data_IF_953192659359
#
_entry.id   IF_953192659359
#
_cell.length_a   1.000
_cell.length_b   1.000
_cell.length_c   1.000
_cell.angle_alpha   90.00
_cell.angle_beta   90.00
_cell.angle_gamma   90.00
#
_symmetry.space_group_name_H-M   'P 1'
#
loop_
_entity.id
_entity.type
_entity.pdbx_description
1 polymer ?
#
# COMPACT_ATOMS: atom_id res chain seq x y z
N UNK A 1 -5.22 9.86 -15.35
CA UNK A 1 -4.87 8.77 -15.67
C UNK A 1 -6.47 8.09 -17.24
N UNK A 2 -7.17 8.75 -16.50
CA UNK A 2 -8.68 8.67 -17.08
C UNK A 2 -8.61 8.92 -18.39
N UNK A 3 -8.35 10.08 -19.19
CA UNK A 3 -8.00 10.72 -20.08
C UNK A 3 -6.60 10.08 -21.24
N UNK A 4 -6.10 9.74 -20.93
CA UNK A 4 -4.37 9.09 -20.80
C UNK A 4 -4.63 7.47 -20.84
N UNK A 5 -5.87 6.91 -20.53
CA UNK A 5 -5.94 5.55 -20.09
C UNK A 5 -5.24 4.16 -21.13
N UNK A 6 -5.59 4.94 -22.68
CA UNK A 6 -5.27 4.02 -23.50
C UNK A 6 -3.76 3.99 -24.37
N UNK A 7 -2.92 5.51 -23.59
CA UNK A 7 -1.28 5.74 -23.92
C UNK A 7 -0.94 4.79 -23.07
N UNK A 8 -0.73 5.18 -21.75
CA UNK A 8 -0.21 4.27 -20.45
C UNK A 8 -0.72 3.10 -20.44
N UNK A 9 0.43 2.75 -19.23
CA UNK A 9 -0.30 1.67 -18.47
C UNK A 9 -1.37 1.39 -17.25
N UNK A 10 -1.49 0.56 -16.31
CA UNK A 10 -2.04 1.19 -15.31
C UNK A 10 -1.78 1.98 -14.20
N UNK A 11 -2.55 2.64 -13.60
CA UNK A 11 -1.94 3.15 -11.92
C UNK A 11 -2.45 2.24 -10.60
N UNK A 12 -0.81 2.55 -10.39
CA UNK A 12 -1.12 2.27 -8.85
C UNK A 12 -1.17 2.84 -7.87
N UNK A 13 -1.73 2.77 -6.83
CA UNK A 13 -2.04 3.69 -5.66
C UNK A 13 -1.32 3.56 -4.26
N UNK A 14 -0.10 3.90 -3.30
CA UNK A 14 0.08 3.59 -2.55
C UNK A 14 -0.28 4.84 -1.53
N UNK A 15 -0.64 3.98 -0.39
CA UNK A 15 -0.61 5.10 1.03
C UNK A 15 0.43 5.08 2.10
N UNK A 16 1.32 5.65 2.17
CA UNK A 16 2.55 5.12 3.23
C UNK A 16 2.77 6.28 3.65
N UNK A 17 3.39 6.12 5.17
CA UNK A 17 3.94 6.69 6.15
C UNK A 17 5.19 6.42 6.51
N UNK A 18 5.93 7.40 6.51
CA UNK A 18 7.33 6.96 6.52
C UNK A 18 7.88 6.88 8.23
N UNK A 19 8.86 6.89 8.96
CA UNK A 19 9.16 7.36 10.14
C UNK A 19 9.07 8.37 10.30
N UNK A 20 8.44 8.72 11.93
CA UNK A 20 8.26 10.21 11.90
C UNK A 20 9.77 11.42 12.04
N UNK A 21 10.68 10.48 12.17
CA UNK A 21 12.00 11.80 12.43
C UNK A 21 12.85 11.65 10.34
N UNK A 22 11.79 10.36 9.74
CA UNK A 22 12.68 10.53 8.66
C UNK A 22 13.03 11.71 7.90
N UNK A 23 13.96 12.14 7.30
CA UNK A 23 14.16 13.51 6.60
C UNK A 23 13.90 13.74 4.84
N UNK A 24 14.02 12.62 4.17
CA UNK A 24 13.57 11.97 2.87
C UNK A 24 12.21 11.54 3.01
N UNK A 25 11.77 12.94 2.70
CA UNK A 25 10.12 12.14 2.43
C UNK A 25 9.29 11.84 1.19
N UNK A 26 10.53 11.93 0.22
CA UNK A 26 10.52 10.89 -0.90
C UNK A 26 10.92 10.02 -1.08
N UNK A 27 10.32 8.63 -1.83
CA UNK A 27 11.30 7.45 -2.00
C UNK A 27 12.32 7.56 -3.20
N UNK A 28 13.35 7.45 -2.94
CA UNK A 28 14.22 7.40 -3.85
C UNK A 28 13.99 6.14 -4.25
N UNK A 29 13.93 5.87 -5.40
CA UNK A 29 13.39 4.47 -5.91
C UNK A 29 14.76 4.08 -6.81
N UNK A 30 15.39 2.58 -6.51
CA UNK A 30 16.03 2.09 -7.76
C UNK A 30 15.60 2.54 -9.25
N UNK A 31 17.36 2.42 -9.79
CA UNK A 31 16.38 2.81 -11.54
C UNK A 31 15.53 1.77 -11.60
N UNK A 32 15.85 0.96 -11.90
CA UNK A 32 15.11 -0.54 -12.01
C UNK A 32 13.54 -0.60 -12.21
N UNK A 33 13.28 0.53 -11.22
CA UNK A 33 11.91 0.89 -10.87
C UNK A 33 11.36 2.11 -11.69
N UNK A 34 12.00 2.92 -11.20
CA UNK A 34 12.27 4.07 -12.10
C UNK A 34 11.81 4.31 -13.13
N UNK A 35 12.76 2.99 -13.99
CA UNK A 35 12.64 3.23 -15.42
C UNK A 35 11.71 2.42 -16.22
N UNK A 36 10.51 1.77 -14.98
CA UNK A 36 9.45 1.18 -15.51
C UNK A 36 8.21 1.86 -14.97
N UNK A 37 8.17 3.14 -14.95
CA UNK A 37 7.72 4.14 -14.41
C UNK A 37 7.73 5.24 -14.79
N UNK A 38 5.97 5.85 -16.05
CA UNK A 38 6.24 6.81 -16.59
C UNK A 38 5.52 8.22 -15.78
N UNK A 39 4.59 8.15 -14.79
CA UNK A 39 4.48 8.92 -14.24
C UNK A 39 4.80 9.03 -12.20
N UNK A 40 5.11 10.11 -11.53
CA UNK A 40 4.71 9.77 -10.37
C UNK A 40 4.40 10.80 -9.64
N UNK A 41 3.22 10.70 -8.66
CA UNK A 41 2.59 11.76 -8.67
C UNK A 41 2.36 11.66 -7.06
N UNK A 42 2.54 12.27 -6.13
CA UNK A 42 2.63 12.56 -4.38
C UNK A 42 1.42 13.71 -4.36
N UNK A 43 0.69 13.08 -3.20
CA UNK A 43 -0.23 13.89 -2.43
C UNK A 43 -0.07 13.86 -1.04
N UNK A 44 -0.56 14.96 0.07
CA UNK A 44 -0.63 15.13 1.14
C UNK A 44 -1.11 15.11 1.77
N UNK A 45 -1.27 15.19 3.48
CA UNK A 45 -2.57 15.59 3.93
C UNK A 45 -1.30 17.08 4.46
N UNK A 46 -1.48 18.21 4.76
CA UNK A 46 -1.09 19.01 5.46
C UNK A 46 -1.03 18.91 7.05
N UNK A 47 0.46 18.89 8.07
CA UNK A 47 0.20 17.78 9.36
C UNK A 47 -0.29 16.59 9.13
N UNK A 48 -0.06 16.21 8.38
CA UNK A 48 0.07 14.52 8.38
C UNK A 48 1.59 13.72 7.99
N UNK A 49 1.64 12.87 8.48
CA UNK A 49 3.23 12.52 7.44
C UNK A 49 2.99 11.12 6.72
N UNK A 50 1.31 10.67 6.33
CA UNK A 50 1.10 10.03 5.09
C UNK A 50 1.16 10.57 4.08
N UNK A 51 2.04 10.22 2.95
CA UNK A 51 1.38 10.40 1.42
C UNK A 51 0.95 9.25 0.81
N UNK A 52 -0.38 9.60 -0.26
CA UNK A 52 -0.48 9.46 -1.27
C UNK A 52 0.14 9.14 -2.39
N UNK A 53 1.00 8.03 -2.85
CA UNK A 53 1.90 7.84 -4.22
C UNK A 53 0.91 7.42 -5.04
N UNK A 54 0.66 7.98 -6.39
CA UNK A 54 -0.16 7.06 -7.00
C UNK A 54 1.37 7.43 -8.55
N UNK A 55 1.84 5.79 -8.94
CA UNK A 55 2.43 5.65 -9.76
C UNK A 55 2.05 5.43 -11.12
N UNK A 56 1.64 5.73 -12.46
CA UNK A 56 1.28 5.30 -13.33
C UNK A 56 2.88 4.76 -14.13
N UNK A 57 2.37 3.44 -14.42
CA UNK A 57 3.27 2.55 -15.07
C UNK A 57 3.31 2.32 -16.51
N UNK A 58 4.52 2.17 -17.01
CA UNK A 58 4.69 1.56 -18.27
C UNK A 58 3.74 0.84 -19.17
N UNK A 59 3.42 1.08 -20.44
CA UNK A 59 2.40 0.08 -21.27
C UNK A 59 3.37 -1.16 -21.35
N UNK A 60 2.48 -2.62 -20.80
CA UNK A 60 3.68 -3.58 -21.00
C UNK A 60 4.37 -3.75 -19.74
N UNK A 61 4.43 -3.25 -18.48
CA UNK A 61 4.79 -3.90 -16.88
C UNK A 61 3.66 -4.39 -16.69
N UNK A 62 4.72 -5.50 -16.14
CA UNK A 62 3.41 -6.15 -14.66
C UNK A 62 3.79 -5.36 -13.59
N UNK A 63 2.68 -4.55 -13.62
CA UNK A 63 2.32 -3.55 -12.12
C UNK A 63 2.27 -3.94 -10.71
N UNK A 64 1.84 -5.41 -10.71
CA UNK A 64 1.93 -6.51 -9.85
C UNK A 64 3.35 -6.77 -9.33
N UNK A 65 4.01 -7.23 -9.84
CA UNK A 65 5.63 -7.24 -9.70
C UNK A 65 6.28 -6.09 -9.27
N UNK A 66 5.97 -5.11 -10.05
CA UNK A 66 6.25 -4.10 -9.92
C UNK A 66 6.09 -3.06 -8.15
N UNK A 67 4.70 -3.93 -8.46
CA UNK A 67 4.43 -3.18 -6.66
C UNK A 67 5.15 -3.86 -5.35
N UNK A 68 5.07 -5.10 -5.99
CA UNK A 68 5.89 -5.93 -4.66
C UNK A 68 6.98 -5.35 -4.22
N UNK A 69 8.23 -4.66 -5.89
CA UNK A 69 9.15 -4.51 -5.49
C UNK A 69 9.02 -2.81 -4.90
N UNK A 70 8.28 -1.76 -5.11
CA UNK A 70 7.69 -0.92 -4.80
C UNK A 70 7.56 -1.43 -2.88
N UNK A 71 6.65 -1.96 -3.05
CA UNK A 71 6.69 -2.32 -1.54
C UNK A 71 7.90 -2.72 -0.05
N UNK A 72 8.60 -3.82 -1.16
CA UNK A 72 9.87 -4.06 -0.42
C UNK A 72 10.45 -3.22 -0.52
N UNK A 73 10.95 -1.78 -1.26
CA UNK A 73 11.83 -0.67 -0.99
C UNK A 73 11.47 0.48 0.31
N UNK A 74 9.59 0.49 0.10
CA UNK A 74 9.61 0.73 1.44
C UNK A 74 9.03 0.35 3.33
N UNK A 75 9.24 -1.21 2.94
CA UNK A 75 9.75 -2.06 4.15
C UNK A 75 11.46 -1.82 4.57
N UNK A 76 11.94 -1.50 3.68
CA UNK A 76 13.59 -1.16 3.64
C UNK A 76 14.10 -0.04 4.71
N UNK A 77 13.14 0.96 4.19
CA UNK A 77 12.86 2.09 5.10
C UNK A 77 11.84 1.99 6.26
N UNK A 78 11.46 1.33 6.66
CA UNK A 78 10.98 1.16 7.72
C UNK A 78 9.11 2.17 7.94
N UNK A 79 8.73 1.84 6.29
CA UNK A 79 7.70 2.40 5.79
C UNK A 79 6.49 1.44 6.64
N UNK A 80 5.42 2.22 6.89
CA UNK A 80 3.96 2.11 7.22
C UNK A 80 2.77 2.24 6.08
N UNK A 81 2.31 0.87 5.28
CA UNK A 81 1.56 0.64 4.76
C UNK A 81 0.40 -0.30 4.63
N UNK A 82 -1.26 -0.31 4.63
CA UNK A 82 -1.35 1.36 4.05
C UNK A 82 -1.56 1.95 5.32
N UNK A 83 -1.59 3.07 5.08
CA UNK A 83 -1.18 4.11 6.23
C UNK A 83 -2.57 4.64 6.69
N UNK A 84 -3.84 4.76 5.82
CA UNK A 84 -5.12 5.10 5.85
C UNK A 84 -6.04 3.83 5.47
N UNK A 85 -6.21 3.61 4.26
CA UNK A 85 -7.38 2.43 3.97
C UNK A 85 -6.32 1.33 2.93
N UNK A 86 -7.44 0.39 2.46
CA UNK A 86 -7.16 -0.56 1.28
C UNK A 86 -6.88 -1.74 2.24
N UNK A 87 -6.61 -1.67 3.51
CA UNK A 87 -6.65 -3.25 4.53
C UNK A 87 -7.58 -4.37 4.03
N UNK A 88 -7.10 -5.46 3.41
CA UNK A 88 -8.34 -6.51 3.33
C UNK A 88 -8.19 -6.50 1.86
N UNK A 89 -8.22 -5.40 0.80
CA UNK A 89 -8.46 -5.43 -0.65
C UNK A 89 -7.32 -5.33 -1.33
N UNK A 90 -6.39 -4.49 -1.32
CA UNK A 90 -5.07 -4.70 -1.57
C UNK A 90 -4.10 -4.82 -0.92
N UNK A 91 -4.24 -4.90 0.60
CA UNK A 91 -2.89 -5.54 1.88
C UNK A 91 -3.64 -6.02 2.38
N UNK A 92 -2.38 -7.80 3.13
CA UNK A 92 -2.77 -8.61 4.01
C UNK A 92 -2.95 -7.41 5.73
N UNK A 93 -4.25 -7.92 6.65
CA UNK A 93 -3.77 -7.16 7.88
C UNK A 93 -2.32 -8.17 8.37
N UNK A 94 -1.16 -6.68 9.10
CA UNK A 94 0.08 -7.32 9.97
C UNK A 94 -0.70 -8.14 10.48
N UNK A 95 0.27 -9.46 10.96
CA UNK A 95 -0.03 -10.56 12.25
C UNK A 95 -0.98 -9.43 13.67
N UNK A 96 -0.07 -8.43 14.01
CA UNK A 96 -0.64 -7.81 15.16
C UNK A 96 -1.80 -7.13 15.10
N UNK A 97 -2.01 -6.94 13.82
CA UNK A 97 -3.56 -6.14 13.58
C UNK A 97 -4.15 -7.49 14.10
N UNK A 98 -4.24 -8.47 12.90
CA UNK A 98 -5.13 -9.87 12.98
C UNK A 98 -5.23 -10.02 14.75
N UNK A 99 -4.23 -10.03 15.59
CA UNK A 99 -4.38 -10.20 16.65
C UNK A 99 -5.38 -9.48 17.95
N UNK A 100 -5.15 -8.27 17.22
CA UNK A 100 -5.75 -7.15 18.37
C UNK A 100 -7.08 -7.27 18.09
N UNK A 101 -7.46 -7.80 16.14
CA UNK A 101 -8.96 -7.97 15.99
C UNK A 101 -9.76 -9.77 16.64
N UNK A 102 -8.72 -10.49 16.91
CA UNK A 102 -9.24 -11.82 17.76
C UNK A 102 -9.04 -11.35 19.06
N UNK A 103 -8.70 -10.10 19.35
CA UNK A 103 -9.11 -9.54 21.51
C UNK A 103 -10.02 -8.88 21.16
N UNK A 104 -10.30 -8.13 20.29
CA UNK A 104 -11.76 -7.68 20.28
C UNK A 104 -13.10 -7.94 19.86
N UNK A 105 -12.72 -9.25 18.81
CA UNK A 105 -14.03 -10.10 18.22
C UNK A 105 -13.78 -11.34 18.42
N UNK A 106 -13.49 -11.70 19.38
CA UNK A 106 -13.26 -13.39 19.65
C UNK A 106 -13.90 -14.50 18.51
N UNK A 107 -15.31 -14.14 18.75
CA UNK A 107 -16.06 -14.90 17.66
C UNK A 107 -16.00 -14.60 16.15
N UNK A 108 -15.24 -13.62 16.18
CA UNK A 108 -15.39 -12.98 14.53
C UNK A 108 -16.74 -13.07 13.61
N UNK A 109 -17.44 -12.25 14.68
CA UNK A 109 -18.96 -11.81 14.02
C UNK A 109 -19.31 -10.45 13.67
N UNK A 110 -18.32 -9.77 14.13
CA UNK A 110 -18.67 -8.14 13.43
C UNK A 110 -18.33 -7.99 11.72
N UNK A 111 -16.80 -8.75 11.95
CA UNK A 111 -17.04 -8.06 9.85
C UNK A 111 -15.72 -9.60 9.84
N UNK A 112 -16.46 -10.54 9.31
CA UNK A 112 -15.76 -11.61 9.24
C UNK A 112 -14.63 -11.61 8.06
N UNK A 113 -13.59 -12.11 7.92
CA UNK A 113 -12.57 -11.81 7.14
C UNK A 113 -11.84 -10.55 7.04
N UNK A 114 -12.45 -9.28 7.52
CA UNK A 114 -11.64 -8.30 8.12
C UNK A 114 -9.86 -7.84 7.57
N UNK A 115 -9.15 -6.95 6.77
CA UNK A 115 -7.91 -7.47 6.61
C UNK A 115 -7.55 -8.48 5.86
N UNK A 116 -8.33 -8.99 5.25
CA UNK A 116 -8.03 -10.39 4.45
C UNK A 116 -7.71 -11.89 5.59
N UNK A 117 -8.47 -11.39 6.65
CA UNK A 117 -7.99 -12.37 8.03
C UNK A 117 -8.88 -13.45 7.69
N UNK A 118 -9.09 -14.89 8.43
CA UNK A 118 -10.44 -15.96 8.59
C UNK A 118 -11.92 -15.31 8.50
N UNK A 119 -12.68 -15.42 7.67
CA UNK A 119 -14.29 -15.55 7.72
C UNK A 119 -14.85 -16.43 8.26
N UNK A 120 -13.96 -17.56 9.24
CA UNK A 120 -14.91 -18.76 10.19
C UNK A 120 -15.16 -17.83 11.15
N UNK A 121 -16.53 -18.55 12.04
CA UNK A 121 -16.65 -18.12 13.65
C UNK A 121 -15.17 -18.45 14.63
N UNK A 122 -14.73 -18.03 14.92
CA UNK A 122 -13.44 -18.04 16.19
C UNK A 122 -12.69 -18.36 15.66
N UNK A 123 -12.70 -17.57 14.42
CA UNK A 123 -11.59 -17.16 13.67
C UNK A 123 -10.39 -18.71 13.07
N UNK A 124 -10.95 -19.53 12.77
CA UNK A 124 -10.68 -21.00 12.88
C UNK A 124 -11.08 -21.45 11.13
#
# INVERSE_FOLDING_TARGET
HAIHQKEVGPMMSIDVAFPRNEKDWFENLPPEIEEQLEVKLHYGHLFCHVFHQNYIVKKGVDAKALKDKLLKTFDERGAEYPAEHNVGHEYLAKPVLEDFYKELDPTNAFNPGIGSTSKHKNWK
#
